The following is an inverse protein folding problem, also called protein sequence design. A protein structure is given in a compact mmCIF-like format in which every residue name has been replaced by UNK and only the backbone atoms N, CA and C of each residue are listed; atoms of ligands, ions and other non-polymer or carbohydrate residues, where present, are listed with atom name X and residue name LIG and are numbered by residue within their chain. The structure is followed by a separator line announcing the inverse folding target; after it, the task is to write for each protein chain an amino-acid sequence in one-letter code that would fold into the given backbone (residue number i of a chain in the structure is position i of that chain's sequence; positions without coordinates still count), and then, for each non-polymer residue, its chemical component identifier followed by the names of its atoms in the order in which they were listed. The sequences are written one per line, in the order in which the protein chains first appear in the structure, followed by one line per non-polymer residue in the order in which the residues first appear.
data_IF_333791446578
#
_entry.id   IF_333791446578
#
_cell.length_a   1.000
_cell.length_b   1.000
_cell.length_c   1.000
_cell.angle_alpha   90.00
_cell.angle_beta   90.00
_cell.angle_gamma   90.00
#
_symmetry.space_group_name_H-M   'P 1'
#
loop_
_entity.id
_entity.type
_entity.pdbx_description
1 polymer ?
#
# COMPACT_ATOMS: atom_id res chain seq x y z
N UNK A 1 4.99 0.62 4.81
CA UNK A 1 5.34 2.33 4.54
C UNK A 1 4.59 2.02 2.92
N UNK A 2 4.16 3.15 2.41
CA UNK A 2 4.20 3.55 1.31
C UNK A 2 5.13 4.36 0.63
N UNK A 3 5.67 3.57 -0.15
CA UNK A 3 6.77 4.95 -0.57
C UNK A 3 6.44 6.14 -1.58
N UNK A 4 6.27 6.94 -1.11
CA UNK A 4 5.46 7.96 -1.76
C UNK A 4 6.78 9.15 -1.49
N UNK A 5 7.62 9.22 -0.66
CA UNK A 5 8.81 10.31 -0.36
C UNK A 5 9.84 10.12 -0.71
N UNK A 6 10.90 9.75 -2.11
CA UNK A 6 11.48 9.43 -2.56
C UNK A 6 12.90 10.37 -2.51
N UNK A 7 13.93 9.61 -2.07
CA UNK A 7 15.33 10.30 -1.72
C UNK A 7 16.12 9.92 -3.15
N UNK A 8 16.39 10.53 -4.29
CA UNK A 8 16.80 9.87 -5.25
C UNK A 8 17.93 10.27 -5.53
N UNK A 9 19.16 9.64 -5.23
CA UNK A 9 20.73 9.63 -5.91
C UNK A 9 21.18 9.37 -7.21
N UNK A 10 21.49 10.92 -7.50
CA UNK A 10 21.71 10.49 -9.38
C UNK A 10 22.75 11.61 -9.64
N UNK A 11 22.95 11.69 -10.59
CA UNK A 11 23.39 13.04 -11.16
C UNK A 11 22.27 13.80 -11.96
N UNK A 12 22.32 15.16 -11.36
CA UNK A 12 21.35 16.45 -12.25
C UNK A 12 21.23 16.31 -13.42
N UNK A 13 22.33 15.81 -14.19
CA UNK A 13 21.86 16.02 -16.03
C UNK A 13 21.59 14.65 -16.21
N UNK A 14 21.68 13.48 -15.79
CA UNK A 14 21.76 11.98 -16.28
C UNK A 14 19.96 12.48 -16.94
N UNK A 15 19.59 11.93 -18.29
CA UNK A 15 18.60 11.44 -18.74
C UNK A 15 17.84 10.72 -18.01
N UNK A 16 18.18 9.19 -17.40
CA UNK A 16 17.51 8.66 -16.69
C UNK A 16 16.61 9.03 -15.57
N UNK A 17 17.48 9.93 -14.64
CA UNK A 17 16.87 10.85 -13.63
C UNK A 17 15.31 11.55 -14.27
N UNK A 18 15.36 12.31 -15.34
CA UNK A 18 14.37 13.20 -16.15
C UNK A 18 12.93 12.25 -16.33
N UNK A 19 13.83 10.65 -17.44
CA UNK A 19 12.96 9.39 -17.50
C UNK A 19 11.97 9.07 -16.37
N UNK A 20 12.92 8.71 -15.22
CA UNK A 20 12.30 8.78 -13.88
C UNK A 20 11.48 9.51 -13.15
N UNK A 21 11.18 10.76 -13.04
CA UNK A 21 10.52 11.76 -12.73
C UNK A 21 9.50 11.97 -13.55
N UNK A 22 9.64 11.87 -15.41
CA UNK A 22 8.61 11.70 -15.78
C UNK A 22 7.54 10.91 -16.04
N UNK A 23 7.94 9.38 -15.85
CA UNK A 23 7.35 8.12 -15.54
C UNK A 23 6.60 8.76 -13.63
N UNK A 24 6.73 9.07 -12.89
CA UNK A 24 6.31 8.81 -12.16
C UNK A 24 5.07 9.92 -11.96
N UNK A 25 5.27 11.03 -12.29
CA UNK A 25 4.54 11.88 -12.91
C UNK A 25 3.53 11.88 -13.23
N UNK A 26 3.76 11.33 -14.40
CA UNK A 26 2.46 10.71 -15.55
C UNK A 26 2.08 9.37 -15.52
N UNK A 27 2.07 8.97 -14.34
CA UNK A 27 1.60 7.60 -13.87
C UNK A 27 -0.14 7.31 -14.24
N UNK A 28 -0.33 6.35 -14.55
CA UNK A 28 -1.73 5.85 -14.83
C UNK A 28 -3.06 6.01 -13.81
N UNK A 29 -2.53 5.81 -12.48
CA UNK A 29 -2.76 6.06 -11.42
C UNK A 29 -3.50 7.09 -10.55
N UNK A 30 -2.70 7.98 -11.17
CA UNK A 30 -2.49 9.55 -10.99
C UNK A 30 -2.60 9.82 -9.06
N UNK A 31 -1.17 8.68 -9.14
CA UNK A 31 -0.48 8.87 -7.54
C UNK A 31 0.40 10.16 -7.45
N UNK A 32 0.44 10.52 -6.20
CA UNK A 32 1.62 11.56 -6.10
C UNK A 32 2.36 10.58 -5.43
N UNK A 33 3.64 11.54 -6.17
CA UNK A 33 5.18 11.14 -5.22
C UNK A 33 6.25 12.25 -4.94
N UNK A 34 6.82 12.57 -4.15
CA UNK A 34 7.48 13.56 -3.76
C UNK A 34 9.20 12.97 -3.61
N UNK A 35 9.73 13.49 -4.96
CA UNK A 35 10.71 13.45 -4.96
C UNK A 35 11.90 14.44 -4.87
N UNK A 36 13.10 13.98 -4.18
CA UNK A 36 14.07 15.08 -4.23
C UNK A 36 15.91 14.36 -4.32
N UNK A 37 16.13 15.49 -4.96
CA UNK A 37 17.47 14.66 -5.47
C UNK A 37 18.56 15.26 -5.04
N UNK A 38 19.81 14.07 -4.48
CA UNK A 38 21.04 13.79 -3.76
C UNK A 38 21.55 13.74 -4.78
N UNK A 39 22.84 14.85 -5.21
CA UNK A 39 23.24 15.05 -6.17
C UNK A 39 24.49 14.16 -5.93
N UNK A 40 24.72 13.47 -6.85
CA UNK A 40 25.77 12.27 -6.63
C UNK A 40 26.54 12.11 -8.25
N UNK A 41 28.09 12.17 -8.31
CA UNK A 41 28.69 11.43 -8.93
C UNK A 41 28.54 10.06 -9.39
N UNK A 42 28.05 9.40 -11.15
CA UNK A 42 27.35 8.05 -11.18
C UNK A 42 28.74 7.71 -12.24
N UNK A 43 29.72 8.23 -12.26
CA UNK A 43 30.61 7.56 -13.25
C UNK A 43 32.04 7.77 -12.69
N UNK A 44 33.43 7.15 -13.07
CA UNK A 44 34.66 7.47 -12.86
C UNK A 44 35.19 6.61 -11.22
N UNK A 45 35.92 7.37 -10.91
CA UNK A 45 36.79 7.05 -9.43
C UNK A 45 36.29 7.30 -8.06
N UNK A 46 35.17 8.61 -8.29
CA UNK A 46 34.57 9.02 -6.81
C UNK A 46 33.36 8.95 -6.71
N UNK A 47 32.92 7.81 -7.62
CA UNK A 47 31.66 7.17 -7.07
C UNK A 47 31.35 6.83 -5.94
N UNK A 48 31.69 6.04 -5.17
CA UNK A 48 31.34 5.49 -3.98
C UNK A 48 31.71 6.66 -2.78
N UNK A 49 32.66 7.82 -3.19
CA UNK A 49 32.93 8.62 -1.89
C UNK A 49 31.13 9.96 -2.06
N UNK A 50 31.13 9.98 -3.27
CA UNK A 50 30.25 11.27 -3.52
C UNK A 50 28.69 10.14 -3.62
N UNK A 51 28.56 9.21 -3.57
CA UNK A 51 27.48 8.61 -3.17
C UNK A 51 27.12 8.16 -1.79
N UNK A 52 27.86 7.70 -0.96
CA UNK A 52 28.10 7.88 0.45
C UNK A 52 27.93 8.87 1.06
N UNK A 53 28.46 10.03 0.87
CA UNK A 53 28.34 11.55 0.75
C UNK A 53 26.70 12.08 0.75
N UNK A 54 25.76 11.44 -0.57
CA UNK A 54 24.86 11.79 -0.46
C UNK A 54 23.81 10.52 0.27
N UNK A 55 24.38 9.53 0.79
CA UNK A 55 23.64 8.88 1.94
C UNK A 55 23.70 9.10 3.40
N UNK A 56 24.64 10.23 3.16
CA UNK A 56 24.75 10.62 4.94
C UNK A 56 23.57 12.09 4.91
N UNK A 57 23.61 12.38 3.70
CA UNK A 57 22.60 13.75 3.50
C UNK A 57 21.17 13.20 3.73
N UNK A 58 21.02 12.55 2.86
CA UNK A 58 19.43 11.51 3.47
C UNK A 58 19.23 10.93 4.55
N UNK A 59 20.78 10.60 5.35
CA UNK A 59 20.62 9.76 6.56
C UNK A 59 20.22 10.92 7.68
N UNK A 60 20.76 12.41 7.60
CA UNK A 60 20.04 13.14 8.31
C UNK A 60 19.18 13.99 8.24
N UNK A 61 18.44 13.21 7.20
CA UNK A 61 16.70 13.69 6.85
C UNK A 61 16.25 12.78 7.23
N UNK A 62 16.08 11.38 7.89
CA UNK A 62 15.87 10.18 7.17
C UNK A 62 14.14 10.09 7.68
N UNK A 63 13.73 11.02 8.83
CA UNK A 63 12.14 10.74 8.44
C UNK A 63 11.24 11.67 7.36
N UNK A 64 11.79 12.17 6.77
CA UNK A 64 11.62 13.06 5.43
C UNK A 64 11.28 12.26 4.22
N UNK A 65 11.76 10.49 4.41
CA UNK A 65 11.63 9.96 3.06
C UNK A 65 11.16 8.76 3.31
N UNK A 66 10.59 7.85 3.09
CA UNK A 66 10.56 6.15 2.61
C UNK A 66 10.97 5.33 1.79
N UNK A 67 11.64 6.11 1.49
CA UNK A 67 12.79 4.93 -0.02
C UNK A 67 13.61 5.86 -0.30
N UNK A 68 15.01 5.17 -0.98
CA UNK A 68 15.89 5.61 -1.38
C UNK A 68 16.36 5.00 -2.63
N UNK A 69 16.10 6.05 -3.65
CA UNK A 69 16.62 5.12 -5.26
C UNK A 69 17.86 5.78 -5.73
N UNK A 70 18.67 4.54 -5.87
CA UNK A 70 20.04 5.37 -6.82
C UNK A 70 19.97 4.77 -8.07
N UNK A 71 19.55 5.89 -8.95
CA UNK A 71 19.62 5.36 -10.43
C UNK A 71 20.73 6.41 -11.25
N UNK A 72 21.02 5.51 -12.47
CA UNK A 72 22.17 5.78 -13.24
C UNK A 72 21.52 6.14 -14.48
N UNK A 73 22.07 7.32 -15.24
CA UNK A 73 21.55 7.33 -16.79
C UNK A 73 22.18 6.62 -17.75
N UNK A 74 21.59 6.43 -18.73
CA UNK A 74 22.12 5.61 -19.97
C UNK A 74 22.63 6.56 -20.75
N UNK A 75 24.78 5.82 -20.28
CA UNK A 75 25.54 6.28 -20.61
C UNK A 75 26.41 4.65 -21.54
N UNK A 76 27.26 5.23 -22.51
CA UNK A 76 28.44 3.89 -22.73
C UNK A 76 28.56 3.15 -21.66
N UNK A 77 28.54 1.71 -21.97
CA UNK A 77 29.53 0.57 -21.24
C UNK A 77 30.51 0.95 -20.54
N UNK A 78 30.29 1.92 -19.76
CA UNK A 78 31.29 2.42 -18.39
C UNK A 78 31.42 1.82 -17.04
N UNK A 79 32.44 1.72 -17.08
CA UNK A 79 33.31 1.40 -15.73
C UNK A 79 32.00 1.65 -14.19
N UNK A 80 31.26 0.51 -14.09
CA UNK A 80 30.42 0.15 -12.97
C UNK A 80 31.57 0.01 -11.64
N UNK A 81 32.55 -0.35 -11.52
CA UNK A 81 33.62 -0.38 -10.46
C UNK A 81 33.07 0.04 -9.55
N UNK A 82 32.94 1.79 -9.92
CA UNK A 82 32.92 2.40 -8.40
C UNK A 82 31.53 1.93 -7.42
N UNK A 83 30.38 0.73 -8.01
CA UNK A 83 29.46 0.22 -7.47
C UNK A 83 29.71 -0.59 -6.98
N UNK A 84 31.32 -1.15 -7.28
CA UNK A 84 31.42 -2.72 -6.98
C UNK A 84 32.31 -2.76 -5.48
N UNK A 85 32.24 -1.54 -4.64
CA UNK A 85 33.42 -1.34 -3.42
C UNK A 85 32.48 -2.11 -1.85
N UNK A 86 33.14 -2.26 -1.49
CA UNK A 86 32.83 -2.54 0.24
C UNK A 86 31.91 -2.00 0.87
N UNK A 87 32.75 -0.25 0.93
CA UNK A 87 32.23 0.10 2.15
C UNK A 87 30.80 0.71 1.43
N UNK A 88 30.63 0.89 0.46
CA UNK A 88 29.73 1.49 -0.66
C UNK A 88 28.19 0.55 -0.03
N UNK A 89 28.65 -0.80 -0.16
CA UNK A 89 27.76 -1.95 -0.56
C UNK A 89 27.49 -2.06 1.32
N UNK A 90 28.31 -1.95 2.27
CA UNK A 90 28.20 -2.07 4.00
C UNK A 90 27.14 -1.12 4.12
N UNK A 91 27.45 0.36 3.37
CA UNK A 91 26.87 1.45 3.90
C UNK A 91 25.17 1.56 3.33
N UNK A 92 24.83 0.88 2.22
CA UNK A 92 23.32 0.31 1.30
C UNK A 92 22.68 -0.57 2.40
N UNK A 93 23.81 -1.64 2.73
CA UNK A 93 23.16 -3.20 3.57
C UNK A 93 22.61 -2.70 5.03
N UNK A 94 23.50 -1.62 5.79
CA UNK A 94 22.82 -1.39 6.79
C UNK A 94 22.01 0.31 6.83
N UNK A 95 21.61 0.66 5.90
CA UNK A 95 21.01 2.28 5.72
C UNK A 95 19.28 1.58 6.30
N UNK A 96 18.68 2.56 7.11
CA UNK A 96 17.95 2.35 7.48
C UNK A 96 16.44 2.30 6.50
N UNK A 97 16.29 2.84 5.47
CA UNK A 97 15.31 2.72 4.67
C UNK A 97 15.28 1.90 3.47
N UNK A 98 14.94 1.47 3.06
CA UNK A 98 14.77 0.50 2.16
C UNK A 98 15.39 1.15 0.55
N UNK A 99 16.85 0.78 -0.24
CA UNK A 99 17.31 0.92 -1.20
C UNK A 99 16.59 0.34 -2.35
N UNK A 100 16.32 0.91 -3.27
CA UNK A 100 16.18 0.25 -4.72
C UNK A 100 17.25 1.06 -5.88
N UNK A 101 17.90 -0.24 -6.46
CA UNK A 101 19.21 0.43 -7.68
C UNK A 101 18.10 0.02 -9.15
N UNK A 102 18.71 1.16 -9.47
CA UNK A 102 18.78 1.11 -11.30
C UNK A 102 19.61 1.56 -11.88
N UNK A 103 20.98 0.82 -11.29
CA UNK A 103 22.34 1.04 -12.21
C UNK A 103 22.71 0.21 -13.41
N UNK A 104 22.70 -0.69 -13.88
CA UNK A 104 23.04 -1.51 -14.53
C UNK A 104 21.91 -2.06 -15.63
N UNK A 105 22.46 -2.66 -16.40
CA UNK A 105 22.05 -3.40 -17.66
C UNK A 105 21.59 -4.87 -17.35
N UNK A 106 21.30 -6.00 -17.77
CA UNK A 106 20.98 -7.31 -17.74
C UNK A 106 22.44 -8.09 -17.24
N UNK A 107 23.86 -7.42 -17.84
CA UNK A 107 24.74 -8.15 -18.15
C UNK A 107 25.98 -7.61 -16.68
N UNK A 108 25.63 -6.88 -16.22
CA UNK A 108 26.63 -6.07 -15.28
C UNK A 108 26.01 -6.10 -13.96
N UNK A 109 26.05 -6.87 -13.55
CA UNK A 109 25.27 -6.90 -11.73
C UNK A 109 26.37 -6.46 -10.71
N UNK A 110 25.99 -5.27 -10.04
CA UNK A 110 27.21 -4.98 -8.94
C UNK A 110 26.70 -5.14 -7.67
N UNK A 111 27.83 -5.81 -7.13
CA UNK A 111 28.28 -5.58 -5.26
C UNK A 111 26.79 -5.05 -5.02
N UNK A 112 26.74 -3.49 -5.07
CA UNK A 112 25.55 -2.75 -4.83
C UNK A 112 24.08 -2.73 -4.84
N UNK A 113 24.14 -3.59 -6.29
CA UNK A 113 22.53 -4.28 -6.89
C UNK A 113 22.07 -5.60 -6.07
N UNK A 114 23.60 -6.58 -5.95
CA UNK A 114 23.40 -7.52 -4.58
C UNK A 114 22.93 -7.17 -2.66
N UNK A 115 23.32 -6.33 -2.66
CA UNK A 115 22.65 -5.86 -1.08
C UNK A 115 22.12 -4.72 -0.87
N UNK A 116 20.91 -4.18 -1.82
CA UNK A 116 20.00 -3.51 -2.39
C UNK A 116 18.67 -4.43 -1.76
N UNK A 117 17.68 -3.44 -1.30
CA UNK A 117 16.57 -3.61 -0.55
C UNK A 117 16.00 -4.91 -2.09
N UNK A 118 15.67 -3.69 -3.59
CA UNK A 118 15.18 -4.21 -4.54
C UNK A 118 15.80 -3.54 -5.77
N UNK A 119 16.50 -4.76 -6.29
CA UNK A 119 17.85 -4.69 -7.94
C UNK A 119 16.26 -4.04 -9.03
N UNK A 120 16.35 -3.14 -10.18
CA UNK A 120 15.71 -2.80 -11.41
C UNK A 120 16.91 -2.52 -12.21
N UNK A 121 16.49 -2.85 -13.73
CA UNK A 121 17.17 -2.76 -14.33
C UNK A 121 17.30 -1.71 -14.97
N UNK A 122 16.31 -0.33 -14.65
CA UNK A 122 16.62 1.25 -15.17
C UNK A 122 15.85 1.93 -14.42
N UNK A 123 16.00 3.26 -14.27
CA UNK A 123 15.35 3.91 -13.82
C UNK A 123 14.03 4.36 -14.39
N UNK A 124 13.27 3.85 -15.27
CA UNK A 124 11.83 3.32 -15.76
C UNK A 124 11.47 2.59 -15.09
N UNK A 125 11.85 1.32 -15.24
CA UNK A 125 11.73 0.17 -13.98
C UNK A 125 11.57 0.60 -12.25
N UNK A 126 12.11 0.97 -12.31
CA UNK A 126 12.59 2.07 -10.69
C UNK A 126 10.96 2.71 -10.66
N UNK A 127 10.56 3.84 -11.37
CA UNK A 127 9.24 4.49 -11.21
C UNK A 127 8.49 3.33 -11.56
N UNK A 128 8.24 2.77 -12.33
CA UNK A 128 6.96 1.37 -12.53
C UNK A 128 6.75 0.45 -10.98
N UNK A 129 7.86 0.32 -10.43
CA UNK A 129 8.01 -0.52 -9.22
C UNK A 129 7.56 0.52 -8.20
N UNK A 130 7.74 1.31 -7.87
CA UNK A 130 7.26 2.35 -7.09
C UNK A 130 5.64 2.81 -7.20
N UNK A 131 5.11 3.04 -8.13
CA UNK A 131 3.74 3.08 -8.97
C UNK A 131 3.17 1.70 -8.58
N UNK A 132 3.83 0.44 -9.06
CA UNK A 132 3.24 -0.67 -8.80
C UNK A 132 2.53 -0.86 -7.25
N UNK A 133 3.46 -0.47 -6.41
CA UNK A 133 3.67 -0.60 -4.69
C UNK A 133 2.28 0.25 -4.23
N UNK A 134 1.97 1.21 -4.88
CA UNK A 134 1.22 2.62 -4.59
C UNK A 134 -0.30 1.53 -4.96
N UNK A 135 -0.34 1.03 -6.06
CA UNK A 135 -1.21 0.79 -6.66
C UNK A 135 -1.81 -0.52 -6.32
N UNK A 136 -1.09 -1.74 -5.68
CA UNK A 136 -1.41 -2.45 -5.20
C UNK A 136 -2.00 -2.17 -3.95
N UNK A 137 -1.58 -1.82 -3.06
CA UNK A 137 -2.26 -0.64 -1.76
C UNK A 137 -3.66 0.58 -1.68
N UNK A 138 -3.55 0.74 -3.15
CA UNK A 138 -4.98 0.98 -3.34
C UNK A 138 -5.76 0.10 -4.07
N UNK A 139 -5.72 -0.69 -4.30
CA UNK A 139 -6.51 -1.98 -4.87
C UNK A 139 -6.85 -2.80 -3.57
N UNK A 140 -6.03 -2.49 -2.79
CA UNK A 140 -6.75 -3.26 -1.52
C UNK A 140 -7.50 -2.82 -0.59
N UNK A 141 -7.22 -0.98 -0.67
CA UNK A 141 -8.06 -0.55 0.45
C UNK A 141 -9.72 -0.49 -0.40
N UNK A 142 -9.36 -0.60 -1.57
CA UNK A 142 -11.17 -0.66 -2.67
C UNK A 142 -11.77 -1.99 -2.21
N UNK A 143 -10.87 -2.87 -2.04
CA UNK A 143 -11.71 -4.56 -1.63
C UNK A 143 -12.10 -4.41 -0.48
N UNK A 144 -11.44 -3.61 0.89
CA UNK A 144 -11.69 -3.95 1.60
C UNK A 144 -13.26 -2.86 1.82
N UNK A 145 -12.98 -2.07 1.51
CA UNK A 145 -14.31 -0.90 1.45
C UNK A 145 -15.20 -1.51 0.71
N UNK A 146 -15.33 -2.21 -0.19
CA UNK A 146 -16.56 -3.10 -0.73
C UNK A 146 -16.59 -4.37 -0.11
N UNK A 147 -15.77 -5.01 0.64
CA UNK A 147 -15.88 -6.22 2.15
C UNK A 147 -16.80 -5.30 2.82
N UNK A 148 -16.85 -4.30 3.10
CA UNK A 148 -17.56 -3.97 4.41
C UNK A 148 -18.24 -3.51 4.24
N UNK A 149 -18.59 -2.68 2.85
CA UNK A 149 -20.22 -2.45 3.05
C UNK A 149 -20.83 -3.71 2.01
N UNK A 150 -20.60 -4.55 1.29
CA UNK A 150 -21.41 -5.78 1.91
C UNK A 150 -21.76 -6.11 2.81
N UNK A 151 -20.64 -6.65 3.65
CA UNK A 151 -21.09 -6.73 5.21
C UNK A 151 -22.13 -6.13 6.00
N UNK A 152 -21.92 -4.97 6.27
CA UNK A 152 -22.99 -4.51 6.55
C UNK A 152 -24.28 -3.85 5.88
N UNK A 153 -24.90 -4.21 4.69
CA UNK A 153 -25.51 -4.44 3.80
C UNK A 153 -26.29 -6.04 4.35
N UNK A 154 -25.36 -6.60 4.03
CA UNK A 154 -25.89 -8.58 4.74
C UNK A 154 -26.38 -8.35 6.35
N UNK A 155 -25.80 -7.75 6.87
CA UNK A 155 -26.43 -7.43 8.69
C UNK A 155 -27.29 -6.93 8.80
N UNK A 156 -27.79 -5.60 7.93
CA UNK A 156 -28.86 -4.76 7.54
C UNK A 156 -30.19 -5.58 7.50
N UNK A 157 -29.88 -6.40 6.17
CA UNK A 157 -30.98 -7.08 5.98
C UNK A 157 -31.25 -8.02 6.54
N UNK A 158 -30.42 -9.24 7.13
CA UNK A 158 -31.34 -10.27 8.07
C UNK A 158 -31.93 -9.40 9.46
N UNK A 159 -31.05 -8.54 10.06
CA UNK A 159 -32.11 -7.69 11.12
C UNK A 159 -33.21 -7.16 10.76
N UNK A 160 -33.45 -6.68 9.14
CA UNK A 160 -34.91 -6.34 8.85
C UNK A 160 -35.49 -7.72 8.76
N UNK A 161 -34.98 -8.54 8.14
CA UNK A 161 -35.69 -9.57 8.06
C UNK A 161 -36.62 -10.69 9.42
N UNK A 162 -35.59 -9.96 10.33
CA UNK A 162 -35.66 -10.92 11.78
C UNK A 162 -37.01 -9.84 12.78
N UNK A 163 -36.88 -8.54 12.15
CA UNK A 163 -38.71 -7.60 12.34
C UNK A 163 -39.86 -8.08 11.70
N UNK A 164 -39.53 -8.17 10.35
CA UNK A 164 -40.59 -8.31 9.26
C UNK A 164 -41.26 -9.60 9.61
N UNK A 165 -40.33 -10.75 10.23
CA UNK A 165 -40.84 -12.12 10.97
C UNK A 165 -41.60 -12.05 12.34
N UNK A 166 -41.07 -10.88 13.12
CA UNK A 166 -41.18 -10.55 14.73
C UNK A 166 -42.98 -9.70 14.38
N UNK A 167 -42.61 -9.17 13.35
CA UNK A 167 -43.71 -8.40 12.95
C UNK A 167 -44.86 -8.91 12.17
N UNK A 168 -44.78 -10.45 11.82
CA UNK A 168 -46.02 -11.42 11.28
C UNK A 168 -46.37 -11.99 12.60
N UNK A 169 -45.59 -12.13 13.27
CA UNK A 169 -45.70 -12.88 14.30
C UNK A 169 -46.21 -12.68 15.48
N UNK A 170 -46.29 -11.44 16.21
CA UNK A 170 -47.00 -10.86 17.22
C UNK A 170 -48.69 -11.00 16.71
N UNK A 171 -49.18 -10.07 15.65
CA UNK A 171 -50.69 -10.36 15.42
C UNK A 171 -51.42 -11.79 15.94
N UNK A 172 -50.36 -12.65 15.28
CA UNK A 172 -51.03 -14.13 15.45
C UNK A 172 -51.04 -14.16 16.98
N UNK A 173 -49.97 -14.43 17.59
CA UNK A 173 -50.15 -14.52 18.98
C UNK A 173 -50.34 -14.07 19.46
N UNK A 174 -50.87 -12.70 19.72
CA UNK A 174 -52.07 -11.79 20.63
C UNK A 174 -53.35 -12.17 20.27
N UNK A 175 -53.67 -12.89 18.99
CA UNK A 175 -54.96 -13.18 17.96
C UNK A 175 -55.62 -14.44 19.00
N UNK A 176 -54.28 -15.18 18.91
CA UNK A 176 -54.00 -16.65 20.20
C UNK A 176 -54.54 -16.71 21.63
N UNK A 177 -53.63 -15.79 22.12
CA UNK A 177 -53.26 -15.58 23.74
C UNK A 177 -55.24 -14.30 24.01
N UNK A 178 -55.69 -13.81 23.09
CA UNK A 178 -57.14 -13.32 23.45
C UNK A 178 -58.59 -14.56 23.25
N UNK A 179 -57.85 -15.19 22.49
CA UNK A 179 -59.00 -16.41 21.95
C UNK A 179 -59.11 -17.52 22.95
N UNK A 180 -57.92 -17.61 23.82
CA UNK A 180 -57.40 -18.71 24.67
C UNK A 180 -58.37 -17.72 26.27
N UNK A 181 -57.86 -16.63 26.34
CA UNK A 181 -58.24 -15.76 27.25
C UNK A 181 -60.25 -15.73 27.62
N UNK A 182 -60.65 -15.60 26.22
CA UNK A 182 -62.38 -15.72 26.01
C UNK A 182 -62.65 -16.83 26.47
N UNK A 183 -61.76 -18.23 25.49
CA UNK A 183 -62.88 -19.47 25.66
C UNK A 183 -62.69 -19.70 27.17
N UNK A 184 -61.70 -19.54 28.23
CA UNK A 184 -61.77 -19.28 29.61
C UNK A 184 -62.94 -18.46 30.35
N UNK A 185 -63.08 -17.57 29.76
CA UNK A 185 -64.03 -16.83 30.34
C UNK A 185 -65.58 -17.10 30.72
N UNK A 186 -65.59 -17.97 28.61
CA UNK A 186 -67.00 -18.16 28.59
C UNK A 186 -67.48 -19.81 29.73
N UNK A 187 -66.18 -20.54 29.47
CA UNK A 187 -66.21 -21.53 30.40
C UNK A 187 -66.55 -21.45 31.89
N UNK A 188 -65.76 -21.00 32.67
CA UNK A 188 -66.31 -20.05 33.77
C UNK A 188 -67.88 -19.47 34.09
N UNK A 189 -67.97 -19.02 33.49
CA UNK A 189 -69.29 -17.82 33.08
C UNK A 189 -70.02 -19.47 33.30
N UNK A 190 -69.82 -20.14 31.84
CA UNK A 190 -71.04 -21.50 32.29
C UNK A 190 -70.97 -22.60 33.51
N UNK A 191 -70.23 -22.80 34.09
CA UNK A 191 -70.01 -23.00 35.33
C UNK A 191 -70.51 -22.53 36.96
N UNK A 192 -70.12 -21.17 36.57
CA UNK A 192 -71.14 -20.38 37.52
C UNK A 192 -72.94 -20.31 37.52
N UNK A 193 -72.86 -19.96 35.96
CA UNK A 193 -74.37 -20.33 36.00
C UNK A 193 -75.18 -21.63 36.11
N UNK A 194 -74.23 -23.04 36.24
CA UNK A 194 -75.12 -24.13 36.18
C UNK A 194 -74.95 -24.63 37.47
N UNK A 195 -74.26 -23.65 38.68
CA UNK A 195 -73.98 -23.97 39.97
C UNK A 195 -75.07 -22.73 40.49
N UNK A 196 -75.78 -22.35 40.35
CA UNK A 196 -77.27 -21.69 40.75
C UNK A 196 -78.29 -21.84 40.39
#
# INVERSE_FOLDING_TARGET
QLPQRIAVISSATAAGYGDFCHQLQHNPGGFFFYTELFPALMQGNQVEESVLAALDRVNARIDDFDVVVIIRGGGATSDLSGFDTYLLAAACAQFPLPIITGIGHERDDTVLDSVAHTRVKTPTAAAELLIHRVAEVADRLEDLSVRIRQGAYMLLERERRRLDTLQARIPNLVQRKLTEARFALLTARKDLSQAT
#
